data_IF_589820475343
#
_entry.id   IF_589820475343
#
_cell.length_a   1.000
_cell.length_b   1.000
_cell.length_c   1.000
_cell.angle_alpha   90.00
_cell.angle_beta   90.00
_cell.angle_gamma   90.00
#
_symmetry.space_group_name_H-M   'P 1'
#
loop_
_entity.id
_entity.type
_entity.pdbx_description
1 polymer ?
#
# COMPACT_ATOMS: atom_id res chain seq x y z
N UNK A 1 23.13 13.75 1.33
CA UNK A 1 22.08 13.77 0.60
C UNK A 1 23.21 12.01 -0.41
N UNK A 2 22.14 11.43 -0.39
CA UNK A 2 22.81 10.05 -1.61
C UNK A 2 22.50 10.47 -2.98
N UNK A 3 24.17 9.53 -3.87
CA UNK A 3 23.85 10.26 -4.93
C UNK A 3 23.33 9.05 -5.87
N UNK A 4 22.90 9.76 -7.36
CA UNK A 4 22.39 8.12 -7.89
C UNK A 4 22.66 8.23 -9.55
N UNK A 5 22.90 7.28 -10.04
CA UNK A 5 22.87 7.25 -11.40
C UNK A 5 21.91 6.81 -12.36
N UNK A 6 20.74 7.29 -13.82
CA UNK A 6 20.23 6.64 -14.15
C UNK A 6 20.27 5.52 -14.53
N UNK A 7 19.82 4.93 -15.21
CA UNK A 7 19.82 3.14 -15.98
C UNK A 7 19.30 3.20 -16.95
N UNK A 8 19.24 2.77 -17.94
CA UNK A 8 19.11 2.28 -19.12
C UNK A 8 18.43 0.75 -19.03
N UNK A 9 16.83 0.76 -19.28
CA UNK A 9 16.48 -0.37 -18.75
C UNK A 9 15.36 -0.60 -20.29
N UNK A 10 15.51 -1.76 -21.23
CA UNK A 10 14.05 -2.51 -21.90
C UNK A 10 13.24 -2.56 -21.20
N UNK A 11 11.66 -3.14 -22.26
CA UNK A 11 10.38 -2.89 -21.37
C UNK A 11 9.89 -3.84 -20.85
N UNK A 12 10.81 -4.81 -21.01
CA UNK A 12 10.26 -6.12 -20.64
C UNK A 12 10.53 -5.93 -19.06
N UNK A 13 12.03 -5.72 -19.23
CA UNK A 13 12.25 -5.49 -17.29
C UNK A 13 11.81 -4.37 -16.48
N UNK A 14 11.61 -3.22 -17.16
CA UNK A 14 10.95 -1.87 -16.75
C UNK A 14 9.36 -2.51 -16.39
N UNK A 15 9.03 -3.44 -17.10
CA UNK A 15 7.53 -3.83 -16.89
C UNK A 15 7.40 -4.74 -15.47
N UNK A 16 8.05 -6.07 -15.49
CA UNK A 16 8.31 -6.57 -14.25
C UNK A 16 8.75 -5.68 -12.87
N UNK A 17 9.35 -4.73 -12.97
CA UNK A 17 10.26 -4.23 -11.83
C UNK A 17 9.03 -2.85 -11.35
N UNK A 18 7.70 -3.10 -11.83
CA UNK A 18 6.64 -2.23 -11.44
C UNK A 18 6.36 -2.52 -9.61
N UNK A 19 5.93 -1.90 -8.58
CA UNK A 19 5.72 -1.64 -7.39
C UNK A 19 4.60 -2.79 -7.14
N UNK A 20 3.72 -2.94 -8.01
CA UNK A 20 2.26 -2.92 -8.07
C UNK A 20 2.37 -4.75 -8.65
N UNK A 21 2.41 -5.90 -7.65
CA UNK A 21 2.94 -7.33 -8.16
C UNK A 21 1.63 -7.42 -8.85
N UNK A 22 0.15 -7.18 -8.30
CA UNK A 22 -0.87 -7.68 -8.99
C UNK A 22 -0.76 -7.09 -10.99
N UNK A 23 -0.39 -5.82 -10.95
CA UNK A 23 0.44 -5.51 -12.54
C UNK A 23 1.56 -6.18 -12.98
N UNK A 24 2.70 -6.25 -12.29
CA UNK A 24 3.66 -7.31 -13.14
C UNK A 24 3.46 -8.92 -13.07
N UNK A 25 2.42 -9.69 -12.21
CA UNK A 25 2.29 -10.84 -12.35
C UNK A 25 1.46 -10.78 -13.71
N UNK A 26 0.44 -9.69 -14.22
CA UNK A 26 -0.40 -9.88 -14.97
C UNK A 26 0.59 -9.54 -16.77
N UNK A 27 1.82 -9.17 -16.59
CA UNK A 27 2.74 -9.17 -17.97
C UNK A 27 2.60 -10.70 -18.33
N UNK A 28 3.64 -11.36 -17.60
CA UNK A 28 4.54 -12.37 -17.47
C UNK A 28 5.02 -12.77 -16.38
N UNK A 29 5.50 -14.24 -16.21
CA UNK A 29 6.30 -14.72 -15.23
C UNK A 29 5.34 -14.93 -13.50
N UNK A 30 4.04 -15.19 -14.09
CA UNK A 30 3.01 -14.63 -13.11
C UNK A 30 3.37 -16.06 -11.46
N UNK A 31 3.85 -17.51 -11.68
CA UNK A 31 4.25 -17.78 -10.86
C UNK A 31 5.11 -17.24 -10.05
N UNK A 32 6.24 -16.55 -10.15
CA UNK A 32 7.47 -16.25 -9.78
C UNK A 32 7.28 -15.03 -8.94
N UNK A 33 6.32 -14.07 -10.04
CA UNK A 33 5.84 -12.72 -8.95
C UNK A 33 4.77 -13.22 -8.35
N UNK A 34 4.54 -13.70 -8.03
CA UNK A 34 3.46 -14.45 -7.26
C UNK A 34 3.95 -14.95 -5.66
N UNK A 35 4.98 -15.63 -5.84
CA UNK A 35 5.52 -16.49 -4.83
C UNK A 35 6.30 -15.52 -4.22
N UNK A 36 7.24 -14.81 -5.11
CA UNK A 36 7.96 -13.73 -4.19
C UNK A 36 7.35 -12.53 -3.36
N UNK A 37 5.91 -12.26 -4.17
CA UNK A 37 5.25 -11.31 -3.38
C UNK A 37 4.73 -11.90 -2.08
N UNK A 38 4.33 -13.54 -2.02
CA UNK A 38 3.86 -13.62 -1.07
C UNK A 38 5.11 -14.45 0.05
N UNK A 39 5.82 -14.34 -0.22
CA UNK A 39 7.23 -14.47 0.50
C UNK A 39 7.40 -13.21 1.54
N UNK A 40 7.78 -12.11 0.82
CA UNK A 40 7.53 -10.93 0.96
C UNK A 40 6.86 -10.45 1.92
N UNK A 41 5.45 -10.99 2.26
CA UNK A 41 4.54 -9.99 2.29
C UNK A 41 3.84 -8.70 1.96
N UNK A 42 4.05 -8.79 0.13
CA UNK A 42 4.04 -7.60 -0.04
C UNK A 42 2.25 -7.04 -0.51
N UNK A 43 1.67 -5.98 0.07
CA UNK A 43 0.48 -5.12 0.34
C UNK A 43 0.50 -4.06 -1.14
N UNK A 44 -0.13 -4.60 -1.98
CA UNK A 44 -0.28 -3.67 -3.35
C UNK A 44 -1.48 -2.05 -3.15
N UNK A 45 -1.03 -1.38 -3.55
CA UNK A 45 -2.18 -0.07 -3.40
C UNK A 45 -2.80 0.25 -4.19
N UNK A 46 -2.76 -0.64 -5.05
CA UNK A 46 -4.08 0.26 -6.05
C UNK A 46 -4.54 1.19 -7.25
N UNK A 47 -2.91 1.92 -6.89
CA UNK A 47 -2.53 3.69 -7.14
C UNK A 47 -2.62 3.31 -9.20
N UNK A 48 -2.16 2.33 -9.49
CA UNK A 48 -1.91 2.19 -11.18
C UNK A 48 -3.12 1.56 -11.75
N UNK A 49 -3.24 2.13 -13.52
CA UNK A 49 -4.05 1.61 -14.05
C UNK A 49 -4.59 -0.11 -13.87
N UNK A 50 -3.21 -0.59 -14.34
CA UNK A 50 -3.84 -1.85 -14.76
C UNK A 50 -4.47 -3.12 -13.67
N UNK A 51 -3.98 -3.14 -12.54
CA UNK A 51 -4.47 -3.31 -11.15
C UNK A 51 -5.89 -3.14 -10.94
N UNK A 52 -6.20 -1.54 -10.68
CA UNK A 52 -7.19 -1.24 -10.97
C UNK A 52 -8.47 -2.01 -11.52
N UNK A 53 -8.00 -2.01 -13.24
CA UNK A 53 -8.50 -2.81 -14.33
C UNK A 53 -9.42 -4.31 -13.91
N UNK A 54 -8.08 -4.93 -13.14
CA UNK A 54 -7.94 -6.33 -13.13
C UNK A 54 -9.12 -6.86 -11.43
N UNK A 55 -9.10 -5.80 -10.62
CA UNK A 55 -10.06 -6.07 -9.71
C UNK A 55 -11.57 -5.54 -9.62
N UNK A 56 -11.86 -4.69 -10.85
CA UNK A 56 -12.82 -4.80 -11.19
C UNK A 56 -13.26 -2.98 -10.67
N UNK A 57 -12.08 -2.12 -9.95
CA UNK A 57 -12.52 -0.84 -9.37
C UNK A 57 -12.31 0.25 -10.81
N UNK A 58 -12.35 1.14 -10.24
CA UNK A 58 -12.35 2.40 -10.97
C UNK A 58 -10.90 2.98 -11.62
N UNK A 59 -10.56 3.14 -12.82
CA UNK A 59 -9.20 3.34 -12.90
C UNK A 59 -8.73 4.84 -12.77
N UNK A 60 -7.48 4.94 -11.99
CA UNK A 60 -6.99 6.24 -11.91
C UNK A 60 -6.78 7.38 -12.95
N UNK A 61 -7.57 7.52 -13.98
CA UNK A 61 -7.56 8.46 -15.05
C UNK A 61 -9.20 8.65 -15.13
N UNK A 62 -8.97 10.01 -16.08
CA UNK A 62 -10.02 10.24 -16.62
C UNK A 62 -11.61 10.64 -15.30
N UNK A 63 -12.35 10.66 -15.95
CA UNK A 63 -13.68 9.92 -14.60
C UNK A 63 -13.71 10.00 -13.50
N UNK A 64 -12.77 8.46 -13.32
CA UNK A 64 -12.04 7.95 -12.16
C UNK A 64 -10.86 8.85 -11.55
N UNK A 65 -10.54 9.84 -11.21
CA UNK A 65 -9.72 10.70 -11.17
C UNK A 65 -10.18 11.04 -9.75
N UNK A 66 -11.28 11.68 -10.11
CA UNK A 66 -11.74 12.35 -8.58
C UNK A 66 -12.21 11.41 -7.77
N UNK A 67 -12.46 10.58 -8.05
CA UNK A 67 -12.99 9.20 -7.14
C UNK A 67 -11.57 8.81 -6.56
N UNK A 68 -10.88 8.80 -7.18
CA UNK A 68 -9.20 8.31 -6.25
C UNK A 68 -9.04 9.58 -5.42
N UNK A 69 -8.94 10.78 -5.88
CA UNK A 69 -8.20 11.46 -5.18
C UNK A 69 -9.39 11.96 -3.75
N UNK A 70 -10.95 12.28 -3.88
CA UNK A 70 -11.52 11.82 -2.64
C UNK A 70 -11.71 10.72 -1.95
N UNK A 71 -11.09 9.40 -2.02
CA UNK A 71 -10.69 8.29 -1.73
C UNK A 71 -9.29 8.53 -1.12
N UNK A 72 -7.93 9.15 -1.47
CA UNK A 72 -6.74 9.35 -1.20
C UNK A 72 -7.08 10.32 0.20
N UNK A 73 -7.87 11.55 -0.04
CA UNK A 73 -8.38 12.40 1.10
C UNK A 73 -8.65 11.51 2.35
N UNK A 74 -9.77 10.82 2.33
CA UNK A 74 -10.42 9.66 3.23
C UNK A 74 -9.24 8.99 3.90
N UNK A 75 -8.62 8.24 3.17
CA UNK A 75 -8.04 7.88 3.82
C UNK A 75 -6.79 8.08 4.48
N UNK A 76 -5.99 9.06 4.23
CA UNK A 76 -5.50 10.38 5.24
C UNK A 76 -6.04 10.54 6.27
N UNK A 77 -7.09 11.03 6.25
CA UNK A 77 -8.15 11.35 7.42
C UNK A 77 -8.20 10.01 8.25
N UNK A 78 -8.78 8.57 7.48
CA UNK A 78 -8.61 7.74 8.64
C UNK A 78 -7.25 6.95 9.12
N UNK A 79 -6.00 7.51 8.60
CA UNK A 79 -5.02 6.65 9.25
C UNK A 79 -4.55 8.16 10.24
N UNK A 80 -4.61 8.83 10.51
CA UNK A 80 -4.32 10.00 10.84
C UNK A 80 -5.51 9.44 12.67
N UNK A 81 -6.93 9.02 12.36
CA UNK A 81 -7.96 8.56 13.25
C UNK A 81 -7.41 7.39 14.00
N UNK A 82 -6.97 6.35 13.13
CA UNK A 82 -6.22 4.69 13.57
C UNK A 82 -5.29 4.86 14.45
N UNK A 83 -4.15 6.14 14.24
CA UNK A 83 -3.32 6.29 15.07
C UNK A 83 -3.59 6.80 16.49
N UNK A 84 -4.50 7.93 16.25
CA UNK A 84 -5.47 8.94 16.78
C UNK A 84 -5.69 7.35 18.42
N UNK A 85 -6.82 6.23 17.87
CA UNK A 85 -7.30 5.57 18.28
C UNK A 85 -6.31 4.78 18.93
N UNK A 86 -5.03 3.86 18.35
CA UNK A 86 -4.34 3.66 18.51
C UNK A 86 -3.06 3.80 19.96
N UNK A 87 -3.04 5.49 19.71
CA UNK A 87 -2.37 5.79 20.68
C UNK A 87 -3.59 5.59 22.19
N UNK A 88 -4.22 6.55 21.98
CA UNK A 88 -5.43 6.16 22.73
C UNK A 88 -5.42 4.83 23.74
N UNK A 89 -5.31 3.81 23.01
CA UNK A 89 -5.44 2.56 23.63
C UNK A 89 -4.04 1.89 23.78
N UNK A 90 -3.23 2.82 24.09
CA UNK A 90 -1.68 2.50 24.52
C UNK A 90 -2.12 2.88 26.01
N UNK A 91 -2.47 4.22 25.99
CA UNK A 91 -3.10 4.90 27.20
C UNK A 91 -3.73 4.62 27.97
N UNK A 92 -4.78 3.71 27.46
CA UNK A 92 -5.57 2.91 28.31
C UNK A 92 -5.07 2.12 29.33
N UNK A 93 -4.14 1.17 28.15
CA UNK A 93 -3.53 0.16 28.81
C UNK A 93 -2.10 0.77 29.90
N UNK A 94 -1.69 1.59 29.94
CA UNK A 94 -1.03 1.79 31.05
C UNK A 94 -1.41 2.15 32.22
N UNK A 95 -2.87 2.79 32.05
CA UNK A 95 -3.57 3.32 33.19
C UNK A 95 -4.14 2.01 34.26
N UNK A 96 -4.44 0.97 33.76
CA UNK A 96 -5.18 -0.20 34.12
C UNK A 96 -3.93 -0.96 34.62
N UNK A 97 -2.97 -1.15 34.26
CA UNK A 97 -1.61 -1.51 35.12
C UNK A 97 -1.20 -1.06 36.29
N UNK A 98 -1.37 0.50 36.22
CA UNK A 98 -1.05 1.10 37.92
C UNK A 98 -1.59 1.33 39.03
N UNK A 99 -2.40 0.50 39.11
CA UNK A 99 -3.23 0.19 40.09
C UNK A 99 -3.99 -0.78 41.34
N UNK A 100 -2.40 -1.71 41.19
CA UNK A 100 -2.99 -3.02 42.25
C UNK A 100 -1.66 -2.74 43.18
N UNK A 101 -1.15 -2.10 43.52
CA UNK A 101 -0.86 -1.90 45.28
C UNK A 101 -0.83 -0.87 45.65
N UNK A 102 -1.43 -1.00 46.47
CA UNK A 102 -2.30 -0.28 47.70
C UNK A 102 -3.20 -0.86 49.13
N UNK A 103 -2.38 -1.41 50.09
CA UNK A 103 -2.82 -1.84 50.92
C UNK A 103 -3.31 -3.12 51.17
#
# INVERSE_FOLDING_TARGET
PAGYQPMLLGITKASLATESFISAASFQETTRVLTEASVRGTRDGLRGLKENVIVGRLIPAGTGLAYHAQRRGQAAFSESDADAIAASSSVFEEISVGDDSGE
#
